data_IF_974957070089
#
_entry.id   IF_974957070089
#
_cell.length_a   1.000
_cell.length_b   1.000
_cell.length_c   1.000
_cell.angle_alpha   90.00
_cell.angle_beta   90.00
_cell.angle_gamma   90.00
#
_symmetry.space_group_name_H-M   'P 1'
#
loop_
_entity.id
_entity.type
_entity.pdbx_description
1 polymer ?
#
# COMPACT_ATOMS: atom_id res chain seq x y z
N UNK A 1 27.06 10.88 9.51
CA UNK A 1 26.16 11.22 8.61
C UNK A 1 25.56 10.34 7.95
N UNK A 2 26.22 9.04 7.81
CA UNK A 2 26.06 7.78 6.85
C UNK A 2 25.15 7.10 7.45
N UNK A 3 25.33 6.58 8.52
CA UNK A 3 24.52 5.92 9.75
C UNK A 3 23.31 6.52 9.98
N UNK A 4 23.17 7.67 10.32
CA UNK A 4 22.01 8.77 10.16
C UNK A 4 20.78 8.70 8.90
N UNK A 5 21.11 8.65 8.40
CA UNK A 5 20.78 8.39 6.96
C UNK A 5 20.22 7.49 6.70
N UNK A 6 20.94 6.15 7.04
CA UNK A 6 20.44 4.75 7.08
C UNK A 6 19.17 4.33 8.18
N UNK A 7 19.84 4.97 9.23
CA UNK A 7 18.53 4.97 10.45
C UNK A 7 17.25 5.25 10.30
N UNK A 8 17.53 6.62 9.41
CA UNK A 8 15.95 7.13 8.80
C UNK A 8 15.25 6.16 8.06
N UNK A 9 16.25 5.99 6.52
CA UNK A 9 15.74 5.21 5.49
C UNK A 9 14.90 4.22 5.98
N UNK A 10 15.99 3.46 7.24
CA UNK A 10 15.06 1.82 7.81
C UNK A 10 13.78 2.27 8.50
N UNK A 11 13.73 2.84 9.00
CA UNK A 11 12.37 3.85 10.17
C UNK A 11 11.25 4.20 8.75
N UNK A 12 11.39 4.80 7.71
CA UNK A 12 10.92 5.08 6.99
C UNK A 12 10.02 4.02 6.15
N UNK A 13 10.98 3.27 5.74
CA UNK A 13 10.96 1.65 5.15
C UNK A 13 9.60 1.07 5.71
N UNK A 14 10.21 0.65 6.98
CA UNK A 14 9.71 -0.18 7.86
C UNK A 14 7.88 0.68 7.87
N UNK A 15 7.92 1.54 8.30
CA UNK A 15 6.60 2.53 8.82
C UNK A 15 5.52 2.59 6.73
N UNK A 16 6.15 2.71 5.83
CA UNK A 16 6.04 2.90 4.59
C UNK A 16 5.18 1.19 4.37
N UNK A 17 5.73 -0.15 5.04
CA UNK A 17 5.61 -1.67 4.96
C UNK A 17 4.03 -1.51 5.98
N UNK A 18 4.06 -1.42 6.61
CA UNK A 18 3.29 -1.31 7.55
C UNK A 18 1.81 -0.32 6.94
N UNK A 19 2.15 0.70 6.75
CA UNK A 19 0.96 1.65 5.99
C UNK A 19 0.59 0.82 5.18
N UNK A 20 1.35 -0.08 3.87
CA UNK A 20 0.81 -0.29 3.03
C UNK A 20 -0.33 -1.64 3.25
N UNK A 21 0.43 -2.34 4.54
CA UNK A 21 -0.57 -3.67 4.44
C UNK A 21 -1.52 -3.24 5.15
N UNK A 22 -1.75 -2.39 6.22
CA UNK A 22 -2.95 -1.51 6.40
C UNK A 22 -4.12 -0.75 5.46
N UNK A 23 -3.62 -0.02 4.26
CA UNK A 23 -3.93 0.00 3.59
C UNK A 23 -4.66 -0.64 2.82
N UNK A 24 -4.02 -1.72 2.08
CA UNK A 24 -4.58 -3.05 1.68
C UNK A 24 -5.37 -3.77 1.80
N UNK A 25 -5.40 -3.90 3.10
CA UNK A 25 -6.42 -4.26 3.96
C UNK A 25 -7.93 -3.73 4.25
N UNK A 26 -7.68 -2.37 4.25
CA UNK A 26 -8.57 -1.06 3.98
C UNK A 26 -9.08 -1.00 2.90
N UNK A 27 -8.75 -2.12 1.09
CA UNK A 27 -9.60 -1.95 0.22
C UNK A 27 -10.81 -2.66 0.65
N UNK A 28 -11.87 -2.48 0.06
CA UNK A 28 -12.52 -3.45 0.05
C UNK A 28 -12.29 -4.58 -0.92
N UNK A 29 -12.82 -5.80 -0.64
CA UNK A 29 -12.35 -7.12 -0.97
C UNK A 29 -13.64 -7.49 -2.13
N UNK A 30 -13.33 -6.79 -3.36
CA UNK A 30 -13.64 -7.35 -4.53
C UNK A 30 -13.36 -8.17 -5.48
N UNK A 31 -13.98 -9.97 -5.38
CA UNK A 31 -13.35 -10.97 -6.02
C UNK A 31 -13.13 -12.28 -5.38
N UNK A 32 -13.45 -12.17 -4.17
CA UNK A 32 -13.72 -13.83 -3.01
C UNK A 32 -14.09 -14.83 -3.78
N UNK A 33 -15.67 -15.01 -4.13
CA UNK A 33 -16.30 -16.39 -4.74
C UNK A 33 -15.93 -15.80 -5.91
N UNK A 34 -16.76 -17.33 -6.41
CA UNK A 34 -16.69 -17.96 -7.87
C UNK A 34 -18.07 -16.80 -8.56
N UNK A 35 -18.52 -16.51 -7.63
CA UNK A 35 -19.51 -15.80 -8.09
C UNK A 35 -19.35 -14.49 -8.91
N UNK A 36 -18.56 -13.76 -8.29
CA UNK A 36 -17.69 -12.26 -8.69
C UNK A 36 -17.47 -12.47 -9.94
N UNK A 37 -16.51 -13.94 -10.26
CA UNK A 37 -15.45 -14.33 -11.34
C UNK A 37 -16.76 -14.85 -12.49
N UNK A 38 -17.93 -14.71 -12.36
CA UNK A 38 -18.92 -15.18 -13.19
C UNK A 38 -19.89 -14.02 -13.71
N UNK A 39 -19.24 -12.82 -13.27
CA UNK A 39 -20.51 -11.57 -13.60
C UNK A 39 -21.25 -11.20 -12.65
N UNK A 40 -21.52 -11.93 -11.15
CA UNK A 40 -22.31 -11.78 -10.57
C UNK A 40 -21.78 -10.75 -9.05
N UNK A 41 -21.35 -9.81 -9.33
CA UNK A 41 -20.82 -8.25 -8.72
C UNK A 41 -22.13 -7.74 -8.25
N UNK A 42 -23.31 -8.37 -7.95
CA UNK A 42 -24.37 -7.15 -7.79
C UNK A 42 -24.11 -6.64 -6.38
N UNK A 43 -23.96 -5.73 -6.19
CA UNK A 43 -24.53 -4.63 -5.04
C UNK A 43 -24.11 -5.34 -3.77
N UNK A 44 -23.11 -4.88 -3.13
CA UNK A 44 -22.26 -4.68 -1.88
C UNK A 44 -21.06 -3.46 -1.94
N UNK A 45 -20.88 -2.68 -2.01
CA UNK A 45 -20.50 -1.61 -1.01
C UNK A 45 -20.88 -0.03 -1.13
N UNK A 46 -21.50 0.08 -0.52
CA UNK A 46 -22.47 1.56 -0.23
C UNK A 46 -21.35 2.53 0.53
N UNK A 47 -20.31 2.03 0.33
CA UNK A 47 -18.71 2.90 1.43
C UNK A 47 -18.20 3.64 0.00
N UNK A 48 -18.67 4.59 0.24
CA UNK A 48 -18.69 6.54 -0.80
C UNK A 48 -17.02 5.44 -1.86
N UNK A 49 -17.23 5.97 -3.17
CA UNK A 49 -16.41 5.65 -3.83
C UNK A 49 -15.66 6.28 -4.36
N UNK A 50 -15.50 7.72 -3.45
CA UNK A 50 -14.61 8.49 -3.54
C UNK A 50 -13.71 7.80 -2.25
N UNK A 51 -14.67 7.54 -1.26
CA UNK A 51 -13.22 7.13 0.19
C UNK A 51 -12.76 6.18 -0.80
N UNK A 52 -12.71 4.98 -1.56
CA UNK A 52 -12.06 4.04 -2.37
C UNK A 52 -10.83 4.56 -3.38
N UNK A 53 -11.56 5.74 -4.00
CA UNK A 53 -10.29 6.30 -4.76
C UNK A 53 -9.28 6.83 -4.21
N UNK A 54 -9.83 7.33 -2.48
CA UNK A 54 -8.64 8.40 -2.20
C UNK A 54 -7.68 7.04 -1.22
N UNK A 55 -8.18 5.84 -0.71
CA UNK A 55 -7.75 4.67 -0.24
C UNK A 55 -6.76 4.35 -1.07
N UNK A 56 -7.00 4.36 -2.47
CA UNK A 56 -6.19 3.65 -3.78
C UNK A 56 -4.93 4.87 -3.80
N UNK A 57 -5.15 6.65 -3.59
CA UNK A 57 -4.18 7.30 -4.10
C UNK A 57 -3.14 7.25 -2.82
N UNK A 58 -3.92 6.66 -1.60
CA UNK A 58 -2.90 7.13 -0.43
C UNK A 58 -2.02 5.91 0.13
N UNK A 59 -2.07 4.92 -0.66
CA UNK A 59 -1.66 3.03 -0.73
C UNK A 59 -0.79 3.40 -2.16
N UNK A 60 -1.25 4.11 -2.74
CA UNK A 60 -0.42 3.81 -3.97
C UNK A 60 0.93 5.29 -3.85
N UNK A 61 0.36 6.24 -2.77
CA UNK A 61 2.21 6.83 -2.55
C UNK A 61 2.57 6.10 -1.40
N UNK A 62 2.05 5.47 -0.57
CA UNK A 62 3.21 4.47 -0.05
C UNK A 62 3.48 3.70 -0.67
N UNK A 63 3.05 2.94 -1.47
CA UNK A 63 3.93 1.62 -2.35
C UNK A 63 4.96 2.86 -3.22
N UNK A 64 5.30 4.06 -3.51
CA UNK A 64 6.16 4.82 -4.42
C UNK A 64 7.42 4.87 -3.31
N UNK A 65 7.10 5.21 -2.03
CA UNK A 65 7.78 5.78 -0.96
C UNK A 65 8.35 4.63 -0.39
N UNK A 66 7.86 3.25 -0.17
CA UNK A 66 7.94 2.07 -0.05
C UNK A 66 9.65 1.63 -1.14
N UNK A 67 9.02 1.40 -2.18
CA UNK A 67 9.96 1.18 -3.18
C UNK A 67 11.47 1.97 -3.48
N UNK A 68 11.25 3.69 -3.63
CA UNK A 68 12.48 3.76 -3.22
C UNK A 68 12.96 4.27 -2.20
N UNK A 69 12.66 3.70 -1.10
CA UNK A 69 13.47 3.26 0.39
C UNK A 69 13.96 2.13 0.05
N UNK A 70 13.55 1.11 -0.43
CA UNK A 70 14.41 0.00 -0.29
C UNK A 70 15.34 0.08 -1.47
N UNK A 71 15.43 0.65 -2.67
CA UNK A 71 16.41 0.75 -3.57
C UNK A 71 16.89 1.64 -3.07
N UNK A 72 17.13 2.72 -1.81
CA UNK A 72 17.92 3.61 -1.46
C UNK A 72 18.91 2.60 -0.57
N UNK A 73 17.80 1.48 0.22
CA UNK A 73 18.40 0.80 1.35
C UNK A 73 19.56 -0.26 0.68
N UNK A 74 19.39 -0.85 -0.47
CA UNK A 74 20.10 -1.38 -1.52
C UNK A 74 21.31 -1.02 -1.72
N UNK A 75 20.92 0.31 -1.99
CA UNK A 75 22.59 1.17 -2.65
C UNK A 75 23.33 1.44 -1.37
N UNK A 76 22.32 2.07 -0.38
CA UNK A 76 23.39 2.54 1.44
C UNK A 76 24.05 0.91 1.86
N UNK A 77 23.61 -0.11 1.60
CA UNK A 77 24.33 -1.84 1.76
C UNK A 77 25.38 -1.97 1.30
N UNK A 78 25.41 -1.97 0.16
CA UNK A 78 26.10 -2.16 -0.77
C UNK A 78 27.25 -1.16 -0.90
#
# INVERSE_FOLDING_TARGET
MREFIKVITIVVNVISMFAMIVGVLLHSGRGGGLSDMFGGGGSAALGSAAAERNLNRITTVFALVWIFTVVALGLLLA
#
